data_IF_949750668737
#
_entry.id   IF_949750668737
#
_cell.length_a   1.000
_cell.length_b   1.000
_cell.length_c   1.000
_cell.angle_alpha   90.00
_cell.angle_beta   90.00
_cell.angle_gamma   90.00
#
_symmetry.space_group_name_H-M   'P 1'
#
loop_
_entity.id
_entity.type
_entity.pdbx_description
1 polymer ?
#
# COMPACT_ATOMS: atom_id res chain seq x y z
N UNK A 1 -19.50 -0.43 8.37
CA UNK A 1 -19.74 -1.51 7.69
C UNK A 1 -18.31 -2.24 8.35
N UNK A 2 -18.28 -3.34 9.19
CA UNK A 2 -17.56 -3.77 9.61
C UNK A 2 -16.59 -4.93 8.69
N UNK A 3 -15.17 -4.73 8.00
CA UNK A 3 -14.78 -6.00 7.13
C UNK A 3 -14.82 -7.00 7.52
N UNK A 4 -14.87 -8.19 6.87
CA UNK A 4 -14.27 -9.50 6.83
C UNK A 4 -13.54 -10.17 7.62
N UNK A 5 -12.81 -10.82 8.07
CA UNK A 5 -11.30 -10.91 8.56
C UNK A 5 -10.37 -11.51 7.46
N UNK A 6 -11.08 -12.03 6.60
CA UNK A 6 -10.00 -12.72 4.98
C UNK A 6 -10.14 -11.34 4.17
N UNK A 7 -10.93 -10.19 3.95
CA UNK A 7 -10.96 -9.57 3.59
C UNK A 7 -9.95 -8.00 4.32
N UNK A 8 -9.52 -8.00 5.68
CA UNK A 8 -8.98 -7.08 6.46
C UNK A 8 -7.51 -7.46 6.03
N UNK A 9 -7.58 -9.08 5.72
CA UNK A 9 -5.59 -9.48 5.72
C UNK A 9 -5.27 -9.29 3.92
N UNK A 10 -6.56 -9.69 3.82
CA UNK A 10 -5.75 -9.14 2.03
C UNK A 10 -5.65 -7.81 1.75
N UNK A 11 -5.90 -7.16 2.27
CA UNK A 11 -6.02 -5.48 2.38
C UNK A 11 -4.00 -5.04 2.91
N UNK A 12 -4.20 -5.56 4.08
CA UNK A 12 -3.20 -6.13 4.27
C UNK A 12 -1.87 -6.59 3.75
N UNK A 13 -2.17 -7.74 3.34
CA UNK A 13 -1.09 -8.10 1.91
C UNK A 13 -0.85 -7.53 0.88
N UNK A 14 -1.80 -6.87 0.34
CA UNK A 14 -2.05 -6.25 -0.82
C UNK A 14 -0.82 -4.60 -0.71
N UNK A 15 -1.46 -4.49 0.89
CA UNK A 15 -0.61 -3.26 0.44
C UNK A 15 0.92 -3.09 1.36
N UNK A 16 1.13 -4.52 1.78
CA UNK A 16 2.43 -4.66 2.10
C UNK A 16 3.37 -5.21 0.54
N UNK A 17 2.18 -5.99 -0.42
CA UNK A 17 2.93 -6.06 -2.07
C UNK A 17 3.05 -5.20 -2.56
N UNK A 18 2.43 -3.74 -2.59
CA UNK A 18 2.30 -2.75 -2.69
C UNK A 18 3.76 -1.98 -2.40
N UNK A 19 4.24 -2.11 -1.72
CA UNK A 19 5.14 -1.65 -1.01
C UNK A 19 6.39 -2.64 -1.39
N UNK A 20 6.27 -3.64 -2.16
CA UNK A 20 7.73 -4.30 -2.36
C UNK A 20 7.55 -4.11 -4.49
N UNK A 21 6.53 -3.61 -4.81
CA UNK A 21 6.46 -3.80 -6.15
C UNK A 21 6.68 -2.14 -6.30
N UNK A 22 6.02 -1.26 -6.08
CA UNK A 22 6.80 0.18 -6.34
C UNK A 22 8.11 0.32 -5.97
N UNK A 23 9.02 0.52 -5.14
CA UNK A 23 10.43 0.83 -5.32
C UNK A 23 10.80 0.25 -5.80
N UNK A 24 10.78 -1.33 -6.68
CA UNK A 24 11.21 -1.95 -7.33
C UNK A 24 10.94 -1.62 -8.73
N UNK A 25 10.07 -0.86 -8.83
CA UNK A 25 9.52 -0.37 -10.26
C UNK A 25 10.14 1.36 -10.50
N UNK A 26 10.44 1.78 -9.59
CA UNK A 26 11.45 3.43 -9.29
C UNK A 26 12.45 3.34 -9.79
N UNK A 27 13.56 1.95 -9.27
CA UNK A 27 14.52 1.65 -9.33
C UNK A 27 15.26 1.37 -10.91
N UNK A 28 13.81 0.43 -12.12
CA UNK A 28 14.20 0.42 -12.88
C UNK A 28 13.68 1.60 -13.91
N UNK A 29 12.81 2.63 -13.60
CA UNK A 29 12.64 3.66 -13.72
C UNK A 29 13.99 4.70 -14.27
N UNK A 30 14.09 4.89 -12.48
CA UNK A 30 15.74 5.24 -12.09
C UNK A 30 16.73 5.66 -13.21
N UNK A 31 16.92 3.45 -13.51
CA UNK A 31 17.92 3.16 -14.48
C UNK A 31 18.09 3.36 -16.25
N UNK A 32 16.55 3.72 -16.42
CA UNK A 32 16.23 3.75 -17.86
C UNK A 32 16.49 4.79 -18.17
N UNK A 33 17.12 5.02 -19.61
CA UNK A 33 17.96 5.93 -20.28
C UNK A 33 17.07 6.90 -20.67
N UNK A 34 15.92 7.15 -20.68
CA UNK A 34 14.64 8.24 -20.98
C UNK A 34 14.29 8.92 -19.72
N UNK A 35 15.19 8.31 -18.76
CA UNK A 35 14.63 9.30 -17.06
C UNK A 35 16.10 10.31 -17.04
N UNK A 36 17.02 10.42 -17.66
CA UNK A 36 17.77 11.53 -17.42
C UNK A 36 18.05 11.62 -18.99
N UNK A 37 18.18 13.23 -18.75
CA UNK A 37 19.10 14.04 -20.27
C UNK A 37 19.04 15.45 -19.56
N UNK A 38 20.15 16.07 -19.39
CA UNK A 38 20.83 17.03 -18.38
C UNK A 38 19.52 17.23 -17.57
N UNK A 39 18.79 16.81 -16.91
CA UNK A 39 17.84 16.80 -15.94
C UNK A 39 16.97 15.08 -16.24
N UNK A 40 16.20 16.00 -14.77
CA UNK A 40 14.91 14.77 -14.49
C UNK A 40 14.08 15.16 -15.76
N UNK A 41 13.92 14.35 -17.01
CA UNK A 41 12.38 13.94 -18.07
C UNK A 41 11.17 13.69 -17.60
N UNK A 42 10.50 14.44 -18.33
CA UNK A 42 8.68 13.87 -18.09
C UNK A 42 8.34 12.65 -18.07
N UNK A 43 8.80 11.78 -18.85
CA UNK A 43 9.36 10.25 -18.39
C UNK A 43 9.24 9.53 -16.89
N UNK A 44 10.20 10.45 -16.62
CA UNK A 44 10.84 10.18 -14.39
C UNK A 44 9.82 10.55 -13.51
N UNK A 45 9.64 11.92 -14.67
CA UNK A 45 8.77 12.62 -13.09
C UNK A 45 7.31 11.83 -13.52
N UNK A 46 6.41 11.55 -14.64
CA UNK A 46 5.10 10.80 -14.23
C UNK A 46 5.19 9.60 -13.79
N UNK A 47 6.41 8.69 -13.82
CA UNK A 47 6.63 7.70 -12.95
C UNK A 47 6.68 7.52 -11.36
N UNK A 48 7.35 8.65 -11.09
CA UNK A 48 8.10 9.63 -9.88
C UNK A 48 6.46 9.48 -9.20
N UNK A 49 5.77 10.35 -9.45
CA UNK A 49 4.67 10.75 -9.21
C UNK A 49 3.86 9.76 -9.09
N UNK A 50 3.52 8.58 -10.03
CA UNK A 50 2.77 7.61 -10.32
C UNK A 50 3.07 6.29 -8.84
N UNK A 51 5.07 6.33 -8.96
CA UNK A 51 4.91 5.24 -7.46
C UNK A 51 4.73 6.34 -6.19
N UNK A 52 4.69 7.78 -5.96
CA UNK A 52 4.13 8.17 -4.70
C UNK A 52 2.65 8.53 -4.13
N UNK A 53 2.12 8.43 -5.36
CA UNK A 53 0.82 8.50 -5.00
C UNK A 53 0.43 6.42 -4.53
N UNK A 54 1.06 5.85 -5.52
CA UNK A 54 0.44 4.11 -4.85
C UNK A 54 1.02 4.06 -3.71
N UNK A 55 2.34 4.23 -3.36
CA UNK A 55 3.00 4.33 -2.50
C UNK A 55 2.03 4.90 -1.30
N UNK A 56 1.31 5.76 -1.66
CA UNK A 56 -0.07 6.72 -0.17
C UNK A 56 -0.56 5.79 -0.09
N UNK A 57 -1.93 5.48 -1.23
CA UNK A 57 -3.09 4.67 -1.32
C UNK A 57 -2.28 2.74 -0.96
N UNK A 58 -1.63 2.60 -1.23
CA UNK A 58 -1.05 1.70 -0.80
C UNK A 58 -1.00 1.14 0.28
N UNK A 59 -0.36 2.28 1.08
CA UNK A 59 -0.23 2.18 2.87
C UNK A 59 -1.65 2.90 3.49
N UNK A 60 -2.41 3.64 2.85
CA UNK A 60 -3.68 3.67 3.42
C UNK A 60 -4.61 2.46 3.34
N UNK A 61 -4.47 2.01 2.18
CA UNK A 61 -5.09 0.29 2.29
C UNK A 61 -4.97 -0.65 3.17
N UNK A 62 -3.34 -0.96 3.34
CA UNK A 62 -3.11 -1.38 4.40
C UNK A 62 -3.32 -0.73 5.90
N UNK A 63 -3.14 0.23 6.38
CA UNK A 63 -3.73 1.03 7.66
C UNK A 63 -5.17 0.55 7.66
N UNK A 64 -6.39 0.41 7.12
CA UNK A 64 -7.52 0.18 6.68
C UNK A 64 -7.73 -1.26 6.97
N UNK A 65 -7.18 -2.40 6.35
CA UNK A 65 -7.13 -3.32 6.48
C UNK A 65 -6.21 -3.70 8.54
N UNK A 66 -5.46 -3.36 8.78
CA UNK A 66 -5.29 -3.24 9.97
C UNK A 66 -6.09 -2.78 11.11
N UNK A 67 -7.11 -1.89 10.80
CA UNK A 67 -7.76 -1.29 11.36
C UNK A 67 -8.76 -2.11 11.71
N UNK A 68 -9.61 -3.03 10.41
CA UNK A 68 -10.45 -4.14 10.33
C UNK A 68 -9.99 -5.59 11.49
N UNK A 69 -8.92 -5.10 11.34
CA UNK A 69 -7.99 -6.90 12.00
C UNK A 69 -8.70 -6.29 13.78
N UNK A 70 -7.97 -4.71 14.38
CA UNK A 70 -8.30 -4.70 15.11
C UNK A 70 -9.57 -4.58 15.43
N UNK A 71 -10.52 -4.03 14.90
CA UNK A 71 -11.94 -3.85 15.37
C UNK A 71 -12.21 -5.34 15.52
N UNK A 72 -12.11 -6.32 14.74
CA UNK A 72 -12.69 -7.58 15.13
C UNK A 72 -12.08 -8.31 16.54
N UNK A 73 -10.46 -8.43 17.00
CA UNK A 73 -10.16 -8.45 18.35
C UNK A 73 -10.81 -8.20 19.33
N UNK A 74 -11.30 -6.93 19.03
CA UNK A 74 -11.83 -5.98 20.32
C UNK A 74 -13.85 -6.88 20.30
N UNK A 75 -14.35 -7.16 19.59
CA UNK A 75 -15.70 -7.75 19.45
C UNK A 75 -15.51 -9.22 19.93
N UNK A 76 -14.34 -9.56 19.79
CA UNK A 76 -14.36 -11.23 20.36
C UNK A 76 -13.84 -11.34 22.17
N UNK A 77 -13.66 -9.92 22.43
CA UNK A 77 -13.44 -9.80 23.64
C UNK A 77 -14.82 -9.63 24.68
N UNK A 78 -15.44 -9.93 24.33
CA UNK A 78 -16.87 -10.16 25.62
C UNK A 78 -17.49 -11.72 25.18
N UNK A 79 -16.64 -12.28 26.30
CA UNK A 79 -17.20 -13.61 26.49
C UNK A 79 -17.82 -13.39 28.01
N UNK A 80 -19.56 -13.26 28.53
CA UNK A 80 -20.07 -13.69 29.44
C UNK A 80 -20.30 -12.78 30.40
N UNK A 81 -21.29 -11.94 29.72
CA UNK A 81 -21.95 -11.19 31.11
C UNK A 81 -23.29 -11.94 31.52
N UNK A 82 -22.98 -12.74 32.76
CA UNK A 82 -24.25 -13.18 33.98
C UNK A 82 -25.55 -13.48 33.82
#
# INVERSE_FOLDING_TARGET
MRLSKPVSWFLVLFGVWSWFIWPNFLRNIWNDPRSFDHGAQPFFLVHLVLVVVSLVLGTAIAVIGVRGLRGLRGSARRPGGD
#
